data_IF_182372664415
#
_entry.id   IF_182372664415
#
_cell.length_a   1.000
_cell.length_b   1.000
_cell.length_c   1.000
_cell.angle_alpha   90.00
_cell.angle_beta   90.00
_cell.angle_gamma   90.00
#
_symmetry.space_group_name_H-M   'P 1'
#
loop_
_entity.id
_entity.type
_entity.pdbx_description
1 polymer ?
#
# COMPACT_ATOMS: atom_id res chain seq x y z
N UNK A 1 -5.15 -4.62 24.55
CA UNK A 1 -4.61 -4.09 23.14
C UNK A 1 -5.79 -3.21 22.00
N UNK A 2 -7.15 -3.38 22.51
CA UNK A 2 -8.56 -2.98 22.37
C UNK A 2 -8.39 -1.36 22.19
N UNK A 3 -8.06 -1.02 23.69
CA UNK A 3 -8.15 0.13 24.27
C UNK A 3 -7.58 1.17 23.49
N UNK A 4 -6.60 0.59 22.20
CA UNK A 4 -5.61 1.88 21.56
C UNK A 4 -6.72 2.62 20.36
N UNK A 5 -7.90 1.71 20.38
CA UNK A 5 -8.79 2.13 19.52
C UNK A 5 -9.99 3.19 19.54
N UNK A 6 -10.41 3.38 20.94
CA UNK A 6 -11.11 4.65 21.19
C UNK A 6 -10.61 6.08 20.09
N UNK A 7 -10.71 6.03 19.00
CA UNK A 7 -10.23 7.16 18.18
C UNK A 7 -11.40 8.46 18.58
N UNK A 8 -11.20 9.46 19.54
CA UNK A 8 -11.67 10.23 20.03
C UNK A 8 -11.86 11.02 19.07
N UNK A 9 -13.40 11.83 18.85
CA UNK A 9 -13.74 12.49 17.48
C UNK A 9 -12.78 13.50 16.65
N UNK A 10 -12.83 12.83 15.72
CA UNK A 10 -11.84 13.24 14.56
C UNK A 10 -12.29 14.31 13.90
N UNK A 11 -12.38 15.36 14.49
CA UNK A 11 -12.74 16.47 13.52
C UNK A 11 -11.53 16.98 12.80
N UNK A 12 -11.46 16.30 10.74
CA UNK A 12 -10.65 16.21 10.25
C UNK A 12 -9.89 17.44 9.81
N UNK A 13 -10.61 18.89 10.21
CA UNK A 13 -10.23 20.26 9.83
C UNK A 13 -9.47 20.84 10.85
N UNK A 14 -10.06 20.36 12.30
CA UNK A 14 -9.37 20.75 13.60
C UNK A 14 -8.15 20.37 13.52
N UNK A 15 -7.74 18.85 13.32
CA UNK A 15 -6.96 18.00 13.98
C UNK A 15 -5.56 18.46 12.57
N UNK A 16 -6.15 18.66 11.33
CA UNK A 16 -4.99 19.29 9.94
C UNK A 16 -4.18 20.67 10.58
N UNK A 17 -5.27 21.78 11.37
CA UNK A 17 -4.83 22.72 11.54
C UNK A 17 -3.63 22.67 13.11
N UNK A 18 -4.24 21.56 13.87
CA UNK A 18 -3.39 21.10 14.75
C UNK A 18 -2.07 20.92 14.56
N UNK A 19 -2.00 19.14 13.61
CA UNK A 19 -0.92 18.95 13.30
C UNK A 19 -0.01 19.97 12.30
N UNK A 20 -0.67 20.74 11.69
CA UNK A 20 0.22 21.70 10.87
C UNK A 20 0.93 22.86 11.96
N UNK A 21 0.14 23.37 13.20
CA UNK A 21 0.84 24.29 13.44
C UNK A 21 1.78 23.67 14.08
N UNK A 22 1.81 22.09 14.48
CA UNK A 22 2.63 21.49 15.21
C UNK A 22 3.82 21.24 14.22
N UNK A 23 3.84 20.81 12.98
CA UNK A 23 4.98 21.16 12.35
C UNK A 23 5.89 22.14 12.12
N UNK A 24 4.83 23.34 12.23
CA UNK A 24 5.71 24.75 12.49
C UNK A 24 6.10 25.11 13.78
N UNK A 25 5.61 24.37 14.72
CA UNK A 25 6.60 24.53 15.51
C UNK A 25 8.19 23.44 15.88
N UNK A 26 8.00 22.76 14.88
CA UNK A 26 9.45 21.82 15.09
C UNK A 26 10.29 22.65 14.70
N UNK A 27 11.42 22.57 15.24
CA UNK A 27 13.04 23.03 14.78
C UNK A 27 13.32 22.56 13.10
N UNK A 28 13.85 23.82 12.71
CA UNK A 28 14.14 24.03 10.85
C UNK A 28 14.23 22.39 10.91
N UNK A 29 15.31 21.96 10.65
CA UNK A 29 15.76 20.49 10.36
C UNK A 29 14.64 19.43 10.73
N UNK A 30 13.92 19.35 11.93
CA UNK A 30 12.89 18.50 11.83
C UNK A 30 11.32 18.52 10.75
N UNK A 31 11.55 20.03 10.92
CA UNK A 31 10.33 20.69 9.76
C UNK A 31 10.51 20.30 8.41
N UNK A 32 11.77 20.67 7.88
CA UNK A 32 11.63 20.11 6.77
C UNK A 32 11.95 18.80 6.41
N UNK A 33 12.61 17.64 7.12
CA UNK A 33 12.56 16.39 7.57
C UNK A 33 10.59 16.00 7.28
N UNK A 34 10.06 16.22 7.72
CA UNK A 34 8.18 15.90 8.17
C UNK A 34 7.82 16.72 6.97
N UNK A 35 7.93 17.89 6.42
CA UNK A 35 7.59 18.30 4.90
C UNK A 35 8.37 17.26 3.75
N UNK A 36 9.17 16.88 3.91
CA UNK A 36 9.91 15.76 2.63
C UNK A 36 9.31 14.28 2.95
N UNK A 37 8.67 13.95 3.88
CA UNK A 37 8.01 12.89 4.28
C UNK A 37 6.65 12.84 3.55
N UNK A 38 5.67 14.01 3.84
CA UNK A 38 4.55 14.29 3.23
C UNK A 38 4.88 14.45 1.31
N UNK A 39 5.77 14.65 1.33
CA UNK A 39 6.25 14.36 -0.67
C UNK A 39 6.24 13.40 -0.98
N UNK A 40 6.51 11.78 -0.32
CA UNK A 40 6.54 11.27 -0.58
C UNK A 40 5.08 10.58 -1.57
N UNK A 41 3.82 10.19 -0.99
CA UNK A 41 2.68 10.05 -2.12
C UNK A 41 2.96 10.91 -3.20
N UNK A 42 3.69 11.99 -3.89
CA UNK A 42 3.44 12.62 -5.06
C UNK A 42 4.97 12.26 -5.76
N UNK A 43 5.96 11.95 -4.82
CA UNK A 43 7.12 11.66 -5.67
C UNK A 43 6.69 10.30 -6.04
N UNK A 44 6.18 9.38 -5.47
CA UNK A 44 5.90 8.39 -5.81
C UNK A 44 4.68 8.02 -7.45
N UNK A 45 3.68 9.31 -7.74
CA UNK A 45 3.10 9.62 -9.01
C UNK A 45 4.08 9.92 -10.33
N UNK A 46 5.50 10.29 -10.30
CA UNK A 46 6.52 10.52 -10.67
C UNK A 46 6.67 9.45 -11.55
N UNK A 47 7.24 8.66 -11.11
CA UNK A 47 7.96 7.20 -11.41
C UNK A 47 8.73 6.48 -10.59
N UNK A 48 9.16 5.05 -10.81
CA UNK A 48 9.86 4.35 -9.37
C UNK A 48 10.97 4.91 -8.94
N UNK A 49 12.19 5.41 -9.98
CA UNK A 49 13.75 5.74 -9.63
C UNK A 49 13.36 6.74 -8.48
N UNK A 50 12.52 7.96 -8.79
CA UNK A 50 12.39 9.19 -7.82
C UNK A 50 11.97 8.59 -6.50
N UNK A 51 10.69 7.54 -6.72
CA UNK A 51 10.49 6.81 -5.29
C UNK A 51 11.44 6.20 -4.48
N UNK A 52 12.16 5.48 -5.49
CA UNK A 52 13.57 4.60 -4.31
C UNK A 52 14.62 5.40 -4.35
N UNK A 53 14.83 6.35 -4.92
CA UNK A 53 15.76 7.41 -4.58
C UNK A 53 15.25 8.31 -2.87
N UNK A 54 13.86 8.52 -2.90
CA UNK A 54 13.18 9.21 -1.98
C UNK A 54 13.49 8.59 -0.62
N UNK A 55 12.82 6.95 -0.96
CA UNK A 55 12.94 5.87 0.20
C UNK A 55 14.17 6.00 0.53
N UNK A 56 14.87 5.87 -0.09
CA UNK A 56 16.69 5.74 0.22
C UNK A 56 17.00 6.86 1.27
N UNK A 57 16.99 7.99 0.81
CA UNK A 57 17.41 9.21 1.71
C UNK A 57 16.60 9.69 2.47
N UNK A 58 15.25 8.90 3.03
CA UNK A 58 14.91 9.10 4.72
C UNK A 58 15.24 7.66 5.35
N UNK A 59 15.78 6.69 4.39
CA UNK A 59 16.34 5.65 5.43
C UNK A 59 17.90 6.45 5.79
N UNK A 60 18.61 6.96 5.18
CA UNK A 60 19.90 7.59 5.26
C UNK A 60 19.78 8.66 6.50
N UNK A 61 18.81 9.53 6.40
CA UNK A 61 18.25 10.86 7.24
C UNK A 61 17.77 10.19 8.69
N UNK A 62 17.60 9.29 8.38
CA UNK A 62 16.71 8.14 9.64
C UNK A 62 18.20 7.38 10.56
N UNK A 63 18.63 7.17 9.75
CA UNK A 63 20.01 6.76 10.84
C UNK A 63 21.00 7.41 11.18
N UNK A 64 20.96 9.05 10.11
CA UNK A 64 22.17 10.04 11.16
C UNK A 64 21.27 10.41 12.01
N UNK A 65 20.02 10.22 12.13
CA UNK A 65 19.21 10.65 12.99
C UNK A 65 19.54 10.00 14.59
N UNK A 66 19.15 8.63 14.15
CA UNK A 66 19.73 7.59 15.10
C UNK A 66 21.13 7.47 16.09
N UNK A 67 21.93 7.54 14.94
CA UNK A 67 23.25 8.29 15.58
C UNK A 67 23.63 9.49 16.35
N UNK A 68 22.95 10.92 15.81
CA UNK A 68 22.99 11.56 16.40
C UNK A 68 22.17 12.18 17.74
N UNK A 69 21.11 11.14 17.84
CA UNK A 69 20.09 11.22 19.84
C UNK A 69 20.71 9.66 20.20
N UNK A 70 21.52 8.69 19.59
CA UNK A 70 21.89 7.59 20.36
C UNK A 70 20.92 6.85 20.80
N UNK A 71 19.54 7.02 19.96
CA UNK A 71 18.24 6.15 20.01
C UNK A 71 18.22 5.14 18.93
N UNK A 72 18.46 4.05 19.17
CA UNK A 72 18.38 2.76 18.56
C UNK A 72 17.43 1.54 19.35
N UNK A 73 16.39 2.45 20.17
CA UNK A 73 14.72 1.52 20.54
C UNK A 73 14.16 0.92 20.20
N UNK A 74 14.21 0.98 18.38
CA UNK A 74 13.54 0.56 17.29
C UNK A 74 14.24 -1.00 16.99
N UNK A 75 15.31 -1.13 17.37
CA UNK A 75 16.00 -2.67 17.00
C UNK A 75 15.62 -3.60 17.95
N UNK A 76 14.93 -3.09 18.84
CA UNK A 76 14.77 -3.85 19.98
C UNK A 76 13.46 -4.77 19.54
N UNK A 77 12.82 -3.87 18.76
CA UNK A 77 11.35 -4.38 18.24
C UNK A 77 11.24 -5.94 17.74
N UNK A 78 10.39 -6.97 18.13
CA UNK A 78 10.21 -8.01 17.27
C UNK A 78 10.03 -7.82 15.90
N UNK A 79 9.41 -6.78 15.29
CA UNK A 79 9.16 -7.25 14.16
C UNK A 79 10.46 -6.99 13.37
N UNK A 80 11.23 -5.96 13.79
CA UNK A 80 12.18 -5.75 13.25
C UNK A 80 13.24 -6.53 13.23
N UNK A 81 13.76 -7.44 14.54
CA UNK A 81 14.04 -8.34 14.79
C UNK A 81 13.75 -9.76 13.35
N UNK A 82 12.22 -9.86 13.30
CA UNK A 82 11.98 -10.10 12.45
C UNK A 82 12.47 -10.52 10.71
N UNK A 83 11.82 -9.00 10.13
CA UNK A 83 12.55 -8.31 9.18
C UNK A 83 13.81 -8.82 8.68
N UNK A 84 14.30 -8.44 9.99
CA UNK A 84 16.28 -8.44 9.87
C UNK A 84 16.34 -10.00 9.50
N UNK A 85 16.08 -10.80 10.31
CA UNK A 85 16.52 -12.25 9.99
C UNK A 85 15.92 -13.17 8.55
N UNK A 86 14.94 -12.51 8.31
CA UNK A 86 14.08 -12.83 6.99
C UNK A 86 15.08 -12.13 5.67
N UNK A 87 15.88 -10.69 6.49
CA UNK A 87 16.46 -10.60 5.45
C UNK A 87 18.13 -10.73 4.82
N UNK A 88 18.25 -11.32 5.97
CA UNK A 88 19.37 -12.21 6.41
C UNK A 88 19.94 -13.51 5.38
N UNK A 89 18.27 -14.08 5.89
CA UNK A 89 18.11 -15.25 5.20
C UNK A 89 17.76 -15.02 3.62
N UNK A 90 17.45 -14.22 2.91
CA UNK A 90 17.41 -13.80 2.14
C UNK A 90 18.71 -13.30 1.36
N UNK A 91 19.52 -12.99 2.05
CA UNK A 91 21.06 -12.85 1.21
C UNK A 91 21.80 -14.29 0.87
N UNK A 92 21.46 -15.16 2.16
CA UNK A 92 22.54 -16.02 2.39
C UNK A 92 21.60 -17.14 0.72
N UNK A 93 19.98 -17.09 0.90
CA UNK A 93 19.93 -17.69 -0.76
C UNK A 93 20.70 -16.73 -1.60
N UNK A 94 20.75 -15.39 -1.84
CA UNK A 94 21.22 -15.20 -2.91
C UNK A 94 22.72 -15.81 -3.00
N UNK A 95 23.62 -15.59 -2.27
CA UNK A 95 24.76 -16.30 -2.25
C UNK A 95 25.21 -17.44 -2.94
N UNK A 96 23.91 -18.24 -2.85
CA UNK A 96 23.99 -19.55 -3.08
C UNK A 96 23.02 -19.73 -4.46
N UNK A 97 22.83 -18.66 -4.87
CA UNK A 97 21.80 -18.98 -6.31
C UNK A 97 22.80 -18.96 -7.46
N UNK A 98 22.01 -19.25 -8.93
CA UNK A 98 22.64 -19.10 -9.67
C UNK A 98 23.39 -17.83 -10.33
N UNK A 99 22.88 -16.61 -10.12
CA UNK A 99 23.69 -15.58 -10.13
C UNK A 99 23.92 -14.72 -8.92
N UNK A 100 25.28 -15.64 -7.86
CA UNK A 100 25.38 -15.12 -6.55
C UNK A 100 25.73 -12.90 -6.40
N UNK A 101 26.01 -12.92 -7.43
CA UNK A 101 26.47 -11.10 -7.58
C UNK A 101 25.47 -10.56 -7.87
N UNK A 102 24.66 -10.29 -8.71
CA UNK A 102 23.46 -9.88 -8.88
C UNK A 102 22.22 -10.23 -8.16
N UNK A 103 22.23 -11.24 -7.84
CA UNK A 103 21.18 -11.65 -6.35
C UNK A 103 21.47 -10.85 -5.16
N UNK A 104 22.83 -11.03 -4.86
CA UNK A 104 23.02 -10.36 -3.60
C UNK A 104 22.77 -8.55 -3.58
N UNK A 105 23.23 -8.16 -4.71
CA UNK A 105 23.33 -6.66 -4.89
C UNK A 105 21.48 -6.56 -5.06
N UNK A 106 20.90 -6.80 -5.42
CA UNK A 106 18.89 -6.68 -5.55
C UNK A 106 18.52 -6.98 -4.05
N UNK A 107 19.51 -8.33 -3.42
CA UNK A 107 18.99 -8.46 -1.97
C UNK A 107 19.13 -7.41 -1.20
N UNK A 108 21.06 -6.97 -1.04
CA UNK A 108 21.15 -5.85 -0.27
C UNK A 108 20.29 -4.97 -0.25
N UNK A 109 19.52 -4.02 -1.04
CA UNK A 109 18.89 -2.88 -1.18
C UNK A 109 17.69 -3.07 -0.47
N UNK A 110 16.79 -4.14 -0.40
CA UNK A 110 15.93 -4.61 0.06
C UNK A 110 16.13 -4.03 1.77
N UNK A 111 17.19 -3.90 2.64
CA UNK A 111 17.22 -3.83 4.00
C UNK A 111 16.63 -2.09 4.02
N UNK A 112 16.13 -1.42 2.75
CA UNK A 112 15.61 0.30 3.28
C UNK A 112 14.08 0.07 3.35
N UNK A 113 13.21 -1.21 3.22
CA UNK A 113 12.35 -1.22 3.78
C UNK A 113 12.16 -1.72 5.16
N UNK A 114 12.71 -2.30 6.16
CA UNK A 114 12.52 -2.29 7.63
C UNK A 114 12.86 -1.07 8.06
N UNK A 115 14.09 -0.68 7.60
CA UNK A 115 14.83 0.97 8.36
C UNK A 115 13.78 1.97 7.58
N UNK A 116 13.14 1.99 6.38
CA UNK A 116 11.92 2.78 6.55
C UNK A 116 10.79 2.36 7.25
N UNK A 117 10.28 1.66 7.73
CA UNK A 117 9.21 1.26 8.73
C UNK A 117 9.46 1.75 9.64
N UNK A 118 10.92 1.36 10.30
CA UNK A 118 11.57 2.14 11.63
C UNK A 118 11.18 3.19 11.60
N UNK A 119 11.57 3.88 10.49
CA UNK A 119 11.64 5.57 10.56
C UNK A 119 10.39 5.65 10.51
N UNK A 120 9.28 5.43 9.76
CA UNK A 120 7.71 5.84 10.12
C UNK A 120 7.79 5.57 11.44
N UNK A 121 7.67 4.26 12.39
CA UNK A 121 7.62 4.52 13.33
C UNK A 121 7.84 5.41 14.44
N UNK A 122 9.14 5.70 14.46
CA UNK A 122 10.04 6.81 15.33
C UNK A 122 9.51 7.79 15.28
N UNK A 123 9.52 8.73 13.55
CA UNK A 123 8.91 9.45 13.43
C UNK A 123 7.12 10.05 13.14
N UNK A 124 6.74 9.54 12.76
CA UNK A 124 5.43 9.46 12.36
C UNK A 124 3.97 8.97 13.54
N UNK A 125 4.51 7.49 13.97
CA UNK A 125 3.62 6.87 14.82
C UNK A 125 3.64 7.56 16.01
N UNK A 126 4.85 8.38 16.95
CA UNK A 126 4.57 8.88 18.38
C UNK A 126 3.58 9.97 18.00
N UNK A 127 2.94 10.54 17.06
CA UNK A 127 2.65 11.90 17.19
C UNK A 127 1.12 11.20 16.10
N UNK A 128 0.00 11.88 16.53
CA UNK A 128 -0.99 11.59 16.61
C UNK A 128 -1.60 12.42 15.24
N UNK A 129 -1.40 13.78 15.47
CA UNK A 129 -1.90 14.26 14.10
C UNK A 129 -0.75 14.94 13.34
N UNK A 130 0.38 14.43 13.19
CA UNK A 130 1.27 14.38 12.64
C UNK A 130 0.81 13.09 11.53
N UNK A 131 0.12 12.08 12.05
CA UNK A 131 0.12 11.17 11.22
C UNK A 131 -1.23 11.40 10.14
N UNK A 132 -2.24 12.48 10.72
CA UNK A 132 -3.30 12.86 10.33
C UNK A 132 -3.23 13.37 9.15
N UNK A 133 -2.02 14.67 9.18
CA UNK A 133 -1.54 14.75 8.11
C UNK A 133 -0.82 14.19 7.03
N UNK A 134 -0.03 13.44 7.28
CA UNK A 134 0.33 12.17 6.39
C UNK A 134 -0.43 11.63 5.90
N UNK A 135 -1.64 10.85 6.30
CA UNK A 135 -2.84 10.31 5.75
C UNK A 135 -3.41 10.95 5.00
N UNK A 136 -3.50 12.49 5.23
CA UNK A 136 -4.45 13.41 4.56
C UNK A 136 -3.51 13.61 3.04
N UNK A 137 -2.29 13.67 3.04
CA UNK A 137 -0.95 14.00 1.78
C UNK A 137 -1.11 12.69 0.97
N UNK A 138 -1.29 11.13 1.57
CA UNK A 138 -1.54 9.96 1.33
C UNK A 138 -3.23 10.01 0.36
N UNK A 139 -3.88 10.97 0.53
CA UNK A 139 -5.85 10.51 0.46
C UNK A 139 -5.19 11.73 -0.92
N UNK A 140 -4.88 12.73 -0.74
CA UNK A 140 -4.43 13.72 -1.99
C UNK A 140 -3.75 12.98 -3.17
N UNK A 141 -2.61 12.19 -3.05
CA UNK A 141 -1.95 11.62 -4.03
C UNK A 141 -2.82 10.41 -4.42
N UNK A 142 -3.70 9.53 -3.81
CA UNK A 142 -4.65 8.58 -4.29
C UNK A 142 -6.01 9.51 -5.00
N UNK A 143 -6.52 10.72 -4.86
CA UNK A 143 -7.23 11.13 -5.32
C UNK A 143 -6.56 11.70 -6.63
N UNK A 144 -5.77 12.17 -6.65
CA UNK A 144 -4.74 12.63 -8.29
C UNK A 144 -4.61 11.18 -9.21
N UNK A 145 -4.12 10.22 -8.62
CA UNK A 145 -4.13 9.13 -9.64
C UNK A 145 -5.33 9.01 -9.69
N UNK A 146 -6.35 8.78 -8.95
CA UNK A 146 -7.54 8.72 -9.29
C UNK A 146 -8.06 8.94 -10.61
N UNK A 147 -7.84 10.53 -10.06
CA UNK A 147 -8.45 11.40 -11.67
C UNK A 147 -7.74 10.84 -12.65
N UNK A 148 -6.23 10.68 -12.68
CA UNK A 148 -5.17 10.84 -13.95
C UNK A 148 -6.05 9.46 -14.27
N UNK A 149 -5.93 8.17 -14.06
CA UNK A 149 -7.09 7.22 -14.76
C UNK A 149 -7.98 7.27 -14.84
N UNK A 150 -9.12 8.10 -14.65
CA UNK A 150 -10.16 8.22 -14.63
C UNK A 150 -10.27 8.85 -16.30
N UNK A 151 -9.24 10.33 -16.49
CA UNK A 151 -9.08 10.66 -17.65
C UNK A 151 -8.72 10.30 -18.68
N UNK A 152 -7.63 8.81 -18.48
CA UNK A 152 -7.27 8.21 -19.32
C UNK A 152 -7.89 7.10 -19.79
N UNK A 153 -8.45 6.65 -19.08
CA UNK A 153 -9.94 5.74 -19.38
C UNK A 153 -10.84 6.44 -20.47
N UNK A 154 -11.11 7.45 -20.31
CA UNK A 154 -12.38 9.08 -20.91
C UNK A 154 -11.23 9.15 -22.50
N UNK A 155 -10.11 9.33 -22.72
CA UNK A 155 -9.41 9.67 -23.69
C UNK A 155 -8.88 8.63 -24.85
N UNK A 156 -8.04 8.25 -23.84
CA UNK A 156 -7.54 6.42 -24.56
C UNK A 156 -7.45 5.33 -23.95
N UNK A 157 -9.09 4.77 -24.06
CA UNK A 157 -9.26 3.75 -23.22
C UNK A 157 -8.77 2.35 -23.40
N UNK A 158 -7.60 1.98 -22.94
CA UNK A 158 -6.90 0.69 -23.30
C UNK A 158 -7.66 -0.30 -21.40
N UNK A 159 -7.35 -1.79 -22.38
CA UNK A 159 -7.65 -2.60 -21.72
C UNK A 159 -6.91 -2.66 -20.66
N UNK A 160 -5.33 -2.05 -19.95
CA UNK A 160 -4.49 -2.05 -19.12
C UNK A 160 -4.19 -0.27 -19.20
N UNK A 161 -4.62 0.39 -18.06
CA UNK A 161 -4.55 1.57 -17.92
C UNK A 161 -2.94 1.79 -17.32
N UNK A 162 -2.19 2.91 -18.29
CA UNK A 162 -0.81 3.19 -18.11
C UNK A 162 -0.23 4.47 -17.24
N UNK A 163 -1.38 5.41 -17.45
CA UNK A 163 -0.47 6.99 -16.98
C UNK A 163 -0.56 6.90 -15.51
N UNK A 164 0.55 7.63 -15.16
CA UNK A 164 1.22 8.32 -15.87
C UNK A 164 2.41 7.82 -16.29
N UNK A 165 2.74 6.86 -15.54
CA UNK A 165 3.94 6.15 -16.09
C UNK A 165 4.32 5.74 -17.26
N UNK A 166 3.42 5.46 -18.51
CA UNK A 166 4.17 4.86 -19.29
C UNK A 166 3.81 3.58 -19.35
N UNK A 167 3.58 2.75 -18.14
CA UNK A 167 3.67 1.45 -18.21
C UNK A 167 2.29 0.80 -17.33
N UNK A 168 2.05 -0.83 -17.03
CA UNK A 168 1.09 -1.15 -16.22
C UNK A 168 1.10 -1.12 -15.02
N UNK A 169 1.82 0.14 -13.93
CA UNK A 169 2.58 0.43 -12.94
C UNK A 169 1.15 0.55 -12.28
N UNK A 170 0.23 1.92 -12.47
CA UNK A 170 -0.80 2.09 -11.88
C UNK A 170 -1.38 1.27 -10.72
N UNK A 171 -2.00 0.54 -11.40
CA UNK A 171 -2.73 -0.93 -10.29
C UNK A 171 -1.85 -1.24 -9.12
N UNK A 172 -0.30 -1.11 -9.43
CA UNK A 172 0.51 -1.71 -8.32
C UNK A 172 0.62 0.04 -7.58
N UNK A 173 0.19 0.84 -7.68
CA UNK A 173 0.44 2.15 -6.73
C UNK A 173 -0.89 2.27 -6.12
N UNK A 174 -1.76 2.15 -6.59
CA UNK A 174 -3.50 2.00 -6.39
C UNK A 174 -3.49 1.04 -4.83
N UNK A 175 -3.35 0.44 -5.24
CA UNK A 175 -3.20 -1.13 -4.14
C UNK A 175 -2.54 -1.12 -3.07
N UNK A 176 -1.47 -0.52 -3.13
CA UNK A 176 -0.43 -0.34 -2.22
C UNK A 176 -0.80 1.35 -0.68
N UNK A 177 -0.89 2.10 -1.66
CA UNK A 177 -1.48 3.23 -1.21
C UNK A 177 -2.86 3.65 -0.62
N UNK A 178 -3.87 2.52 -1.14
CA UNK A 178 -5.09 2.55 -0.78
C UNK A 178 -5.58 1.68 0.18
N UNK A 179 -4.55 0.31 0.27
CA UNK A 179 -5.01 -0.12 1.75
C UNK A 179 -4.75 -0.10 2.65
N UNK A 180 -3.79 0.59 3.29
CA UNK A 180 -3.73 1.45 4.25
C UNK A 180 -4.59 2.62 5.15
N UNK A 181 -4.71 3.51 3.66
CA UNK A 181 -5.64 4.43 3.95
C UNK A 181 -7.27 3.93 4.11
N UNK A 182 -7.73 2.80 2.85
CA UNK A 182 -9.17 2.35 3.05
C UNK A 182 -9.33 1.41 4.47
N UNK A 183 -8.03 0.74 5.11
CA UNK A 183 -8.72 0.51 6.79
C UNK A 183 -8.12 1.45 7.86
N UNK A 184 -7.69 2.67 7.38
CA UNK A 184 -8.07 3.87 8.72
C UNK A 184 -9.48 4.38 8.10
N UNK A 185 -10.06 4.76 6.82
CA UNK A 185 -11.01 5.26 6.72
C UNK A 185 -12.40 4.63 6.98
N UNK A 186 -12.14 3.04 6.95
CA UNK A 186 -13.38 1.90 7.48
C UNK A 186 -13.22 2.03 9.18
N UNK A 187 -12.10 2.16 9.71
CA UNK A 187 -11.81 2.40 10.71
C UNK A 187 -13.01 3.66 11.35
N UNK A 188 -12.89 5.02 10.72
CA UNK A 188 -13.27 5.96 11.31
C UNK A 188 -15.12 5.70 10.84
N UNK A 189 -15.34 5.40 9.44
CA UNK A 189 -16.36 4.98 9.38
C UNK A 189 -17.40 4.01 10.30
N UNK A 190 -16.50 3.07 10.81
CA UNK A 190 -17.41 2.10 11.96
C UNK A 190 -17.58 2.78 13.38
N UNK A 191 -16.38 3.68 13.75
CA UNK A 191 -16.39 4.04 15.00
C UNK A 191 -17.75 5.27 15.14
N UNK A 192 -17.98 5.74 14.24
CA UNK A 192 -19.16 7.08 14.03
C UNK A 192 -19.98 6.82 13.45
N UNK A 193 -21.61 7.58 13.78
CA UNK A 193 -22.22 7.65 12.56
C UNK A 193 -22.32 9.06 11.87
N UNK A 194 -20.96 9.39 11.52
CA UNK A 194 -20.77 10.77 10.95
C UNK A 194 -20.70 11.02 9.74
N UNK A 195 -21.29 12.00 8.96
CA UNK A 195 -20.80 12.17 7.26
C UNK A 195 -19.31 11.90 7.41
N UNK A 196 -18.25 11.98 8.19
CA UNK A 196 -17.01 11.73 7.96
C UNK A 196 -17.03 10.19 7.61
N UNK A 197 -17.54 9.08 8.05
CA UNK A 197 -17.63 7.89 7.84
C UNK A 197 -17.86 7.37 6.26
N UNK A 198 -18.91 8.52 5.78
CA UNK A 198 -19.65 8.04 4.52
C UNK A 198 -18.65 8.51 3.51
N UNK A 199 -18.36 9.52 3.59
CA UNK A 199 -17.30 9.99 2.52
C UNK A 199 -15.58 9.26 2.64
N UNK A 200 -15.55 9.14 4.10
CA UNK A 200 -14.55 8.04 3.57
C UNK A 200 -14.61 6.73 2.86
N UNK A 201 -16.31 5.94 3.17
CA UNK A 201 -16.70 4.87 2.33
C UNK A 201 -16.56 5.32 0.48
N UNK A 202 -17.20 6.43 0.37
CA UNK A 202 -17.30 6.72 -1.18
C UNK A 202 -15.73 6.73 -1.35
N UNK A 203 -14.54 7.27 -0.94
CA UNK A 203 -13.41 7.19 -1.13
C UNK A 203 -12.80 5.62 -1.57
N UNK A 204 -13.05 5.08 -0.58
CA UNK A 204 -12.47 3.66 -0.05
C UNK A 204 -13.65 2.87 -1.91
N UNK A 205 -14.96 3.21 -1.86
CA UNK A 205 -15.54 3.05 -3.61
C UNK A 205 -14.65 3.20 -5.03
N UNK A 206 -14.59 4.69 -4.38
CA UNK A 206 -13.78 5.38 -6.09
C UNK A 206 -12.47 4.36 -6.04
N UNK A 207 -11.46 4.33 -5.27
CA UNK A 207 -10.21 3.67 -5.31
C UNK A 207 -10.34 2.36 -5.92
N UNK A 208 -11.66 1.89 -5.08
CA UNK A 208 -11.93 0.29 -5.50
C UNK A 208 -11.83 -0.06 -7.20
N UNK A 209 -13.31 1.06 -7.41
CA UNK A 209 -13.76 1.43 -9.23
C UNK A 209 -12.65 1.70 -10.14
N UNK A 210 -11.60 2.50 -9.46
CA UNK A 210 -10.40 2.85 -10.08
C UNK A 210 -9.79 1.35 -10.40
N UNK A 211 -9.32 1.07 -9.47
CA UNK A 211 -8.49 -0.55 -8.97
C UNK A 211 -8.66 -1.36 -10.13
N UNK A 212 -10.04 -1.80 -10.36
CA UNK A 212 -10.68 -2.40 -11.43
C UNK A 212 -10.29 -2.17 -12.59
N UNK A 213 -10.63 -0.50 -13.17
CA UNK A 213 -10.25 0.03 -14.38
C UNK A 213 -9.29 -0.59 -14.79
N UNK A 214 -7.61 -0.37 -13.91
CA UNK A 214 -6.37 -0.61 -14.19
C UNK A 214 -6.22 -1.95 -15.11
N UNK A 215 -7.12 -2.70 -15.00
CA UNK A 215 -7.15 -4.09 -15.43
C UNK A 215 -6.07 -4.75 -14.81
N UNK A 216 -5.94 -4.52 -13.50
CA UNK A 216 -4.92 -5.58 -13.00
C UNK A 216 -5.59 -6.71 -11.45
N UNK A 217 -5.38 -8.06 -12.31
CA UNK A 217 -6.07 -9.07 -11.14
C UNK A 217 -5.31 -9.06 -9.90
N UNK A 218 -4.69 -8.81 -9.86
CA UNK A 218 -3.86 -9.33 -8.26
C UNK A 218 -3.87 -8.20 -7.59
N UNK A 219 -3.78 -7.20 -8.03
CA UNK A 219 -4.38 -5.92 -6.76
C UNK A 219 -5.46 -5.49 -6.48
N UNK A 220 -6.09 -5.88 -7.48
CA UNK A 220 -7.89 -5.72 -6.93
C UNK A 220 -8.15 -7.25 -6.01
N UNK A 221 -7.83 -8.37 -5.98
CA UNK A 221 -7.33 -9.36 -5.13
C UNK A 221 -7.10 -9.01 -3.72
N UNK A 222 -5.62 -8.02 -3.82
CA UNK A 222 -4.80 -7.78 -2.90
C UNK A 222 -6.25 -6.87 -1.73
N UNK A 223 -6.57 -6.12 -2.52
CA UNK A 223 -7.55 -5.08 -2.31
C UNK A 223 -8.63 -5.74 -1.61
N UNK A 224 -9.82 -6.63 -2.22
CA UNK A 224 -10.70 -7.33 -1.27
C UNK A 224 -10.35 -8.12 -0.51
N UNK A 225 -9.54 -8.73 -0.58
CA UNK A 225 -8.85 -9.45 0.35
C UNK A 225 -8.61 -8.54 1.62
N UNK A 226 -7.75 -7.26 1.75
CA UNK A 226 -7.39 -6.25 2.78
C UNK A 226 -8.56 -6.01 3.12
N UNK A 227 -9.24 -5.60 2.83
CA UNK A 227 -11.28 -5.03 2.62
C UNK A 227 -12.01 -5.95 3.98
N UNK A 228 -11.80 -7.35 3.74
CA UNK A 228 -12.39 -8.16 4.01
C UNK A 228 -11.50 -8.82 5.33
N UNK A 229 -10.36 -8.69 5.42
CA UNK A 229 -9.66 -8.54 7.18
C UNK A 229 -9.66 -7.16 7.26
N UNK A 230 -10.01 -6.47 7.01
CA UNK A 230 -9.88 -4.93 8.13
C UNK A 230 -11.54 -5.25 8.49
N UNK A 231 -12.63 -5.89 7.74
CA UNK A 231 -14.19 -5.92 8.38
C UNK A 231 -14.37 -6.90 9.65
N UNK A 232 -12.81 -7.95 9.53
CA UNK A 232 -13.14 -8.89 10.36
C UNK A 232 -12.51 -8.40 11.74
N UNK A 233 -11.31 -7.63 11.52
CA UNK A 233 -10.35 -7.01 13.13
C UNK A 233 -11.58 -5.48 13.24
N UNK A 234 -12.12 -5.25 12.67
CA UNK A 234 -12.64 -4.03 13.72
C UNK A 234 -14.51 -4.18 13.57
N UNK A 235 -14.95 -5.42 13.17
CA UNK A 235 -16.84 -5.86 13.42
C UNK A 235 -17.37 -4.40 12.88
N UNK A 236 -17.44 -4.18 11.92
CA UNK A 236 -18.38 -2.74 11.52
C UNK A 236 -19.94 -3.44 11.58
N UNK A 237 -20.57 -2.53 11.84
CA UNK A 237 -22.37 -2.92 11.74
C UNK A 237 -22.25 -3.18 10.97
N UNK A 238 -23.13 -4.67 10.62
CA UNK A 238 -23.19 -5.62 9.16
C UNK A 238 -24.29 -4.77 8.08
N UNK A 239 -24.89 -3.62 8.79
CA UNK A 239 -25.82 -3.40 7.97
C UNK A 239 -24.89 -2.06 7.38
N UNK A 240 -23.77 -1.62 7.68
CA UNK A 240 -22.97 -0.53 6.85
C UNK A 240 -22.04 -1.72 6.29
N UNK A 241 -21.39 -2.22 6.77
CA UNK A 241 -20.75 -2.84 6.30
C UNK A 241 -21.22 -3.98 4.68
N UNK A 242 -22.59 -4.33 5.18
CA UNK A 242 -22.83 -4.82 3.68
C UNK A 242 -23.83 -3.61 2.66
N UNK A 243 -23.44 -2.44 3.11
CA UNK A 243 -24.13 -1.08 1.95
C UNK A 243 -22.56 -0.85 1.57
N UNK A 244 -21.69 -0.78 2.09
CA UNK A 244 -20.01 -0.66 1.20
C UNK A 244 -19.76 -1.91 0.80
N UNK A 245 -19.82 -2.93 0.96
CA UNK A 245 -19.73 -4.30 0.25
C UNK A 245 -20.89 -4.74 -0.89
N UNK A 246 -21.81 -3.86 -1.07
CA UNK A 246 -23.52 -3.55 -2.08
C UNK A 246 -22.81 -2.73 -3.01
N UNK A 247 -22.22 -1.93 -2.52
CA UNK A 247 -21.75 -0.73 -3.55
C UNK A 247 -20.73 -1.15 -4.20
N UNK A 248 -19.74 -1.61 -3.69
CA UNK A 248 -18.28 -2.41 -4.42
C UNK A 248 -19.03 -3.22 -5.62
N UNK A 249 -19.75 -4.14 -5.11
CA UNK A 249 -19.99 -5.51 -5.95
C UNK A 249 -20.75 -4.57 -7.44
N UNK A 250 -21.87 -3.49 -7.18
CA UNK A 250 -22.38 -2.93 -8.26
C UNK A 250 -21.48 -1.72 -9.08
N UNK A 251 -20.62 -1.49 -8.66
CA UNK A 251 -19.82 -0.86 -9.15
C UNK A 251 -18.78 -1.09 -9.86
N UNK A 252 -18.36 -2.42 -9.70
CA UNK A 252 -17.42 -3.63 -10.21
C UNK A 252 -18.33 -4.18 -11.43
N UNK A 253 -19.59 -4.30 -11.44
CA UNK A 253 -20.46 -4.78 -12.24
C UNK A 253 -21.00 -3.94 -13.16
N UNK A 254 -20.75 -2.49 -13.04
CA UNK A 254 -21.07 -1.84 -14.27
C UNK A 254 -20.15 -1.27 -14.90
N UNK A 255 -19.25 -1.60 -14.12
CA UNK A 255 -17.37 -1.38 -14.74
C UNK A 255 -17.71 -2.78 -15.96
N UNK A 256 -17.55 -4.08 -15.78
CA UNK A 256 -17.86 -5.07 -16.31
C UNK A 256 -19.02 -5.04 -17.42
N UNK A 257 -20.17 -4.55 -16.94
CA UNK A 257 -20.79 -4.36 -18.00
C UNK A 257 -20.54 -3.64 -19.04
N UNK A 258 -19.69 -2.03 -18.67
CA UNK A 258 -19.84 -0.86 -19.94
C UNK A 258 -18.27 -1.26 -20.81
N UNK A 259 -17.17 -2.03 -19.91
CA UNK A 259 -16.23 -2.66 -20.78
C UNK A 259 -16.26 -4.37 -20.29
N UNK A 260 -16.78 -4.51 -22.03
CA UNK A 260 -16.39 -6.20 -22.22
C UNK A 260 -15.19 -6.58 -22.20
N UNK A 261 -14.34 -6.27 -22.67
CA UNK A 261 -12.71 -6.53 -22.61
C UNK A 261 -11.80 -6.44 -21.27
N UNK A 262 -12.60 -6.13 -20.21
CA UNK A 262 -12.52 -6.06 -18.69
C UNK A 262 -13.04 -7.28 -17.98
N UNK A 263 -14.24 -7.47 -18.46
CA UNK A 263 -14.71 -9.40 -18.43
C UNK A 263 -13.94 -10.32 -18.48
N UNK A 264 -13.76 -9.85 -20.00
CA UNK A 264 -13.29 -11.21 -20.35
C UNK A 264 -11.86 -11.30 -19.60
N UNK A 265 -11.00 -10.57 -19.54
CA UNK A 265 -10.09 -10.65 -18.54
C UNK A 265 -9.91 -10.88 -17.15
N UNK A 266 -11.26 -10.31 -16.35
CA UNK A 266 -11.37 -10.41 -15.05
C UNK A 266 -11.95 -11.63 -14.90
N UNK A 267 -12.73 -12.14 -16.10
CA UNK A 267 -13.66 -13.69 -16.04
C UNK A 267 -12.84 -14.83 -16.30
N UNK A 268 -12.87 -14.93 -17.72
CA UNK A 268 -12.55 -16.18 -18.77
C UNK A 268 -10.93 -16.05 -17.92
N UNK A 269 -10.25 -14.99 -18.58
CA UNK A 269 -8.98 -15.63 -18.59
C UNK A 269 -8.37 -15.55 -16.92
N UNK A 270 -8.97 -14.90 -16.24
CA UNK A 270 -8.52 -15.36 -14.49
C UNK A 270 -8.66 -17.17 -14.05
N UNK A 271 -10.15 -16.93 -14.72
CA UNK A 271 -10.89 -18.75 -14.31
C UNK A 271 -10.05 -19.66 -14.98
N UNK A 272 -9.35 -19.27 -16.25
CA UNK A 272 -8.22 -20.38 -16.63
C UNK A 272 -7.42 -20.43 -16.38
N UNK A 273 -6.62 -19.06 -15.62
CA UNK A 273 -5.35 -19.18 -15.08
C UNK A 273 -5.20 -19.39 -13.49
N UNK A 274 -6.49 -19.86 -13.04
CA UNK A 274 -6.51 -20.20 -11.29
C UNK A 274 -6.05 -21.52 -11.42
N UNK A 275 -5.21 -21.86 -10.99
CA UNK A 275 -4.49 -23.21 -10.38
C UNK A 275 -5.89 -24.18 -10.12
N UNK A 276 -6.54 -23.61 -9.45
CA UNK A 276 -7.70 -24.85 -8.79
C UNK A 276 -8.69 -25.68 -10.12
N UNK A 277 -8.69 -24.55 -11.26
CA UNK A 277 -9.60 -24.97 -12.51
C UNK A 277 -8.60 -25.43 -13.56
N UNK A 278 -7.57 -25.08 -13.62
CA UNK A 278 -6.37 -25.51 -14.94
C UNK A 278 -5.21 -25.84 -13.93
N UNK A 279 -4.59 -26.67 -14.32
CA UNK A 279 -3.14 -27.27 -13.55
C UNK A 279 -1.97 -27.04 -14.69
N UNK A 280 -2.35 -26.96 -16.11
CA UNK A 280 -1.56 -26.92 -16.95
C UNK A 280 -1.14 -25.46 -17.39
N UNK A 281 -1.59 -24.55 -16.79
CA UNK A 281 -1.49 -22.87 -16.58
C UNK A 281 0.08 -22.67 -16.66
N UNK A 282 0.73 -21.56 -17.26
CA UNK A 282 2.33 -21.19 -16.84
C UNK A 282 2.49 -20.53 -15.68
N UNK A 283 1.41 -19.87 -15.02
CA UNK A 283 1.72 -19.79 -13.91
C UNK A 283 1.89 -21.01 -12.52
N UNK A 284 1.21 -22.07 -12.61
CA UNK A 284 1.17 -23.30 -11.95
C UNK A 284 2.23 -24.00 -12.58
N UNK A 285 2.79 -24.03 -13.29
CA UNK A 285 4.36 -24.72 -13.86
C UNK A 285 5.26 -23.76 -13.28
N UNK A 286 5.20 -22.42 -12.87
CA UNK A 286 6.41 -21.57 -12.33
C UNK A 286 6.20 -21.83 -11.07
N UNK A 287 4.75 -22.13 -10.42
CA UNK A 287 4.69 -22.54 -9.06
C UNK A 287 4.84 -23.75 -8.48
N UNK A 288 4.80 -24.72 -9.07
CA UNK A 288 5.25 -26.31 -9.16
C UNK A 288 6.86 -26.28 -9.05
N UNK A 289 7.44 -25.81 -10.34
CA UNK A 289 9.09 -25.13 -10.36
C UNK A 289 9.29 -24.88 -9.37
N UNK A 290 9.04 -23.97 -8.83
CA UNK A 290 9.52 -23.25 -7.29
C UNK A 290 9.61 -23.80 -6.28
N UNK A 291 8.17 -24.76 -6.02
CA UNK A 291 8.07 -25.52 -5.28
C UNK A 291 9.20 -26.74 -5.36
N UNK A 292 9.50 -27.41 -6.28
CA UNK A 292 10.23 -28.55 -6.57
C UNK A 292 11.51 -28.06 -6.25
N UNK A 293 11.91 -27.01 -7.09
CA UNK A 293 13.34 -26.67 -6.55
C UNK A 293 13.60 -26.30 -5.01
N UNK A 294 12.56 -25.86 -4.28
CA UNK A 294 12.86 -25.43 -2.96
C UNK A 294 12.69 -26.52 -2.02
N UNK A 295 12.04 -27.81 -2.85
CA UNK A 295 12.10 -29.21 -1.69
C UNK A 295 13.61 -29.73 -2.30
N UNK A 296 13.82 -29.44 -3.59
CA UNK A 296 15.47 -30.48 -3.73
C UNK A 296 16.33 -29.65 -3.58
N UNK A 297 16.48 -27.77 -3.53
CA UNK A 297 17.17 -27.12 -2.94
C UNK A 297 17.30 -26.22 -1.95
N UNK A 298 17.05 -26.92 -1.00
CA UNK A 298 16.21 -26.02 0.72
C UNK A 298 16.53 -24.56 0.68
N UNK A 299 18.16 -24.99 0.64
CA UNK A 299 19.28 -23.68 0.15
C UNK A 299 19.68 -23.03 -0.48
N UNK A 300 19.33 -23.49 -1.58
CA UNK A 300 19.60 -22.74 -3.10
C UNK A 300 18.45 -22.01 -3.77
N UNK A 301 17.40 -21.96 -3.22
CA UNK A 301 16.26 -21.38 -3.62
C UNK A 301 16.08 -20.95 -5.07
#
# INVERSE_FOLDING_TARGET
>A
MLKLLSIPELNFSESWKIGWDKINSLGKLDKYITLFWFLGPFIYLIERDPADLWLTLICFIFLARCIKRKDWSWVNQIWFKSAMALWIFGLFSAVTGPDPFFSFQQGSVWIRFPLYAAAAQVWLAKDRDIRIVMLLSILIGMLIICGILIAETIIDPKTRLTWPYGDVVPGGYIAKVSLPLFCVLMAVAVSKKNKAGMFAGLIGLLSIGVSSLTGERTHFLIRACGGLLASIVWKPKFIMFSILVGFEVIAVLVIFISRPDLNERFGKQFLINVPIVNFDTPYWGSWRGGIQQGLLTPLKG
#
